data_IF_028968301399
#
_entry.id   IF_028968301399
#
_cell.length_a   1.000
_cell.length_b   1.000
_cell.length_c   1.000
_cell.angle_alpha   90.00
_cell.angle_beta   90.00
_cell.angle_gamma   90.00
#
_symmetry.space_group_name_H-M   'P 1'
#
loop_
_entity.id
_entity.type
_entity.pdbx_description
1 polymer ?
#
# COMPACT_ATOMS: atom_id res chain seq x y z
N UNK A 1 -1.96 -3.48 -15.12
CA UNK A 1 -2.76 -2.34 -14.70
C UNK A 1 -3.42 -3.46 -12.62
N UNK A 2 -3.22 -2.16 -12.23
CA UNK A 2 -3.88 -2.03 -11.02
C UNK A 2 -4.47 -1.15 -10.33
N UNK A 3 -5.66 -1.08 -9.28
CA UNK A 3 -5.83 -0.20 -8.35
C UNK A 3 -5.74 -0.14 -7.10
N UNK A 4 -5.14 0.62 -6.45
CA UNK A 4 -4.34 0.83 -5.06
C UNK A 4 -4.91 1.48 -4.30
N UNK A 5 -5.15 0.90 -3.22
CA UNK A 5 -5.52 1.59 -1.50
C UNK A 5 -4.59 1.71 -0.27
N UNK A 6 -4.14 2.57 -0.27
CA UNK A 6 -2.66 2.63 0.59
C UNK A 6 -3.03 3.41 1.93
N UNK A 7 -2.76 2.85 3.41
CA UNK A 7 -2.90 3.00 4.24
C UNK A 7 -4.63 4.02 4.14
N UNK A 8 -4.15 4.83 4.92
CA UNK A 8 -5.40 6.17 5.33
C UNK A 8 -5.83 5.89 6.78
N UNK A 9 -6.99 6.99 7.14
CA UNK A 9 -7.42 6.94 8.78
C UNK A 9 -8.84 6.72 8.56
N UNK A 10 -9.07 6.30 9.62
CA UNK A 10 -10.49 5.84 10.19
C UNK A 10 -10.86 6.39 11.27
N UNK A 11 -12.25 7.16 11.15
CA UNK A 11 -12.50 7.71 12.72
C UNK A 11 -13.18 6.70 13.57
N UNK A 12 -13.06 5.09 13.38
CA UNK A 12 -13.89 4.17 14.21
C UNK A 12 -13.01 2.73 13.43
N UNK A 13 -12.39 2.24 14.44
CA UNK A 13 -11.63 2.73 15.58
C UNK A 13 -10.44 3.77 14.82
N UNK A 14 -10.69 5.46 15.61
CA UNK A 14 -9.90 6.29 15.47
C UNK A 14 -7.91 6.26 15.11
N UNK A 15 -8.28 5.39 14.18
CA UNK A 15 -6.54 5.00 13.74
C UNK A 15 -5.68 5.41 12.21
N UNK A 16 -4.59 5.41 12.44
CA UNK A 16 -3.96 5.26 11.22
C UNK A 16 -4.24 3.82 10.75
N UNK A 17 -3.97 3.83 9.17
CA UNK A 17 -3.76 2.51 8.81
C UNK A 17 -2.37 2.45 8.03
N UNK A 18 -1.71 1.23 7.88
CA UNK A 18 -0.47 1.24 7.20
C UNK A 18 -0.87 -0.33 6.27
N UNK A 19 -2.00 -0.87 5.69
CA UNK A 19 -2.42 -1.76 4.52
C UNK A 19 -2.34 -1.49 3.80
N UNK A 20 -2.15 -2.34 2.92
CA UNK A 20 -2.44 -2.23 1.14
C UNK A 20 -2.62 -2.90 0.57
N UNK A 21 -3.75 -2.42 -0.07
CA UNK A 21 -5.07 -3.34 -1.11
C UNK A 21 -4.76 -3.03 -2.34
N UNK A 22 -4.94 -4.04 -3.21
CA UNK A 22 -5.01 -4.11 -4.61
C UNK A 22 -6.22 -4.84 -4.99
N UNK A 23 -6.15 -4.39 -6.59
CA UNK A 23 -7.40 -5.13 -7.35
C UNK A 23 -6.85 -4.18 -8.63
N UNK A 24 -7.68 -5.92 -9.74
CA UNK A 24 -7.24 -5.97 -10.99
C UNK A 24 -8.86 -5.39 -11.75
N UNK A 25 -9.68 -5.03 -11.08
CA UNK A 25 -11.18 -4.79 -11.21
C UNK A 25 -12.48 -3.90 -10.44
N UNK A 26 -11.55 -3.41 -9.50
CA UNK A 26 -12.05 -2.48 -8.71
C UNK A 26 -13.11 -3.33 -7.80
N UNK A 27 -13.39 -4.99 -7.82
CA UNK A 27 -14.78 -5.75 -7.55
C UNK A 27 -14.19 -6.58 -6.15
N UNK A 28 -12.85 -7.42 -6.75
CA UNK A 28 -12.00 -8.21 -6.05
C UNK A 28 -10.64 -7.74 -5.25
N UNK A 29 -10.80 -7.74 -3.80
CA UNK A 29 -9.50 -6.89 -3.10
C UNK A 29 -8.77 -7.70 -2.47
N UNK A 30 -7.81 -7.68 -2.91
CA UNK A 30 -6.60 -8.53 -1.75
C UNK A 30 -5.38 -7.51 -1.17
N UNK A 31 -5.50 -7.91 -0.02
CA UNK A 31 -4.23 -7.60 0.48
C UNK A 31 -3.20 -7.72 0.71
N UNK A 32 -2.45 -6.96 0.41
CA UNK A 32 -0.77 -6.97 0.29
C UNK A 32 -0.01 -7.36 1.57
N UNK A 33 0.58 -8.15 1.98
CA UNK A 33 0.98 -8.54 2.72
C UNK A 33 2.64 -8.81 2.77
N UNK A 34 2.72 -7.80 3.81
CA UNK A 34 4.78 -7.57 3.78
C UNK A 34 5.07 -7.43 4.91
N UNK A 35 6.23 -8.40 5.15
CA UNK A 35 7.34 -8.61 6.22
C UNK A 35 7.54 -6.85 6.65
N UNK A 36 7.83 -6.19 5.89
CA UNK A 36 8.29 -4.25 6.33
C UNK A 36 7.50 -3.96 5.56
N UNK A 37 6.42 -2.64 6.07
CA UNK A 37 5.72 -1.75 5.51
C UNK A 37 5.94 -0.60 5.91
N UNK A 38 5.71 0.54 5.56
CA UNK A 38 5.84 1.68 5.99
C UNK A 38 5.12 1.76 7.37
N UNK A 39 5.48 3.11 8.28
CA UNK A 39 4.60 3.21 9.87
C UNK A 39 3.16 3.88 9.13
N UNK A 40 1.93 3.39 9.73
CA UNK A 40 0.73 3.43 9.99
C UNK A 40 0.68 5.00 9.25
N UNK A 41 -0.36 5.83 8.46
CA UNK A 41 -0.45 7.11 7.50
C UNK A 41 -1.34 7.37 6.93
N UNK A 42 -2.09 8.87 7.24
CA UNK A 42 -2.78 9.21 6.19
C UNK A 42 -2.35 10.28 5.24
N UNK A 43 -3.08 11.29 4.17
CA UNK A 43 -2.55 12.31 3.94
C UNK A 43 -1.01 12.40 2.96
N UNK A 44 -1.38 11.27 2.82
CA UNK A 44 0.68 10.67 2.24
C UNK A 44 0.09 11.06 0.43
N UNK A 45 1.30 11.43 -0.05
CA UNK A 45 1.06 11.30 -1.86
C UNK A 45 1.56 10.20 -2.35
N UNK A 46 0.70 9.45 -2.86
CA UNK A 46 1.14 8.45 -3.73
C UNK A 46 0.79 8.73 -5.23
N UNK A 47 2.40 7.51 -6.16
CA UNK A 47 2.24 8.14 -7.45
C UNK A 47 2.58 7.05 -8.31
N UNK A 48 2.99 6.81 -9.37
CA UNK A 48 3.14 5.90 -10.29
C UNK A 48 4.65 6.57 -10.87
N UNK A 49 5.94 5.88 -10.49
CA UNK A 49 6.98 6.46 -11.75
C UNK A 49 8.07 5.17 -11.44
N UNK A 50 8.55 5.22 -12.47
CA UNK A 50 9.43 4.27 -12.75
C UNK A 50 8.89 2.61 -12.72
N UNK A 51 8.05 2.62 -13.11
CA UNK A 51 7.52 1.38 -13.11
C UNK A 51 7.20 1.15 -11.89
N UNK A 52 7.46 1.80 -10.84
CA UNK A 52 7.39 1.50 -9.49
C UNK A 52 6.01 2.78 -8.75
N UNK A 53 5.39 1.72 -7.52
CA UNK A 53 4.50 2.83 -7.07
C UNK A 53 5.33 3.18 -5.76
N UNK A 54 4.74 5.10 -5.38
CA UNK A 54 5.63 5.60 -4.40
C UNK A 54 4.80 5.94 -3.51
N UNK A 55 5.08 6.18 -2.06
CA UNK A 55 4.55 6.67 -1.39
C UNK A 55 5.60 7.97 -0.72
N UNK A 56 5.15 9.21 -0.56
CA UNK A 56 5.73 10.22 0.42
C UNK A 56 5.25 10.81 1.59
N UNK A 57 6.07 10.98 2.49
CA UNK A 57 5.27 12.19 3.01
C UNK A 57 4.34 11.26 4.38
N UNK A 58 3.18 12.29 4.43
CA UNK A 58 1.99 11.99 5.35
C UNK A 58 1.91 12.18 6.53
N UNK A 59 0.66 11.98 7.78
CA UNK A 59 0.85 12.41 8.87
C UNK A 59 0.57 10.88 9.56
N UNK A 60 1.97 10.45 9.94
CA UNK A 60 2.70 9.61 10.97
C UNK A 60 2.80 9.86 12.48
N UNK A 61 2.27 8.99 13.45
CA UNK A 61 2.72 9.54 14.76
C UNK A 61 3.48 8.68 15.17
N UNK A 62 4.80 9.12 15.99
CA UNK A 62 5.59 10.68 15.41
C UNK A 62 5.26 10.56 14.01
N UNK A 63 5.53 11.85 13.81
CA UNK A 63 5.62 12.67 12.26
C UNK A 63 6.64 11.92 11.62
N UNK A 64 7.17 11.39 10.63
CA UNK A 64 7.67 10.42 9.70
C UNK A 64 7.63 11.34 7.89
N UNK A 65 8.73 11.35 7.33
CA UNK A 65 9.28 12.07 5.84
C UNK A 65 9.96 10.97 5.22
N UNK A 66 9.71 9.62 6.09
CA UNK A 66 9.68 8.40 4.71
C UNK A 66 8.88 8.61 3.51
N UNK A 67 10.28 8.21 2.40
CA UNK A 67 9.64 7.75 1.54
C UNK A 67 9.60 6.01 0.83
N UNK A 68 8.89 5.45 0.35
CA UNK A 68 9.14 4.14 0.08
C UNK A 68 8.59 3.86 -1.45
N UNK A 69 8.99 2.76 -1.76
CA UNK A 69 8.58 2.51 -3.43
C UNK A 69 8.05 0.94 -3.13
N UNK A 70 7.24 0.46 -4.01
CA UNK A 70 6.81 -0.90 -4.16
C UNK A 70 7.30 -1.35 -5.70
N UNK A 71 8.16 -2.28 -5.70
CA UNK A 71 8.41 -2.87 -7.13
C UNK A 71 7.26 -3.78 -7.20
N UNK A 72 6.13 -3.58 -8.31
CA UNK A 72 5.17 -5.23 -8.52
C UNK A 72 6.14 -5.77 -9.49
N UNK A 73 6.22 -6.83 -8.56
CA UNK A 73 7.07 -8.38 -10.01
C UNK A 73 5.96 -8.27 -10.75
N UNK A 74 6.51 -8.59 -11.90
CA UNK A 74 5.69 -8.49 -13.61
C UNK A 74 4.89 -10.22 -13.27
N UNK A 75 5.53 -11.05 -12.42
CA UNK A 75 5.07 -12.15 -12.55
C UNK A 75 3.79 -12.49 -11.00
N UNK A 76 3.57 -11.22 -10.20
CA UNK A 76 2.55 -10.76 -9.36
C UNK A 76 1.17 -10.69 -10.29
N UNK A 77 1.37 -10.17 -11.63
CA UNK A 77 0.65 -9.76 -12.63
C UNK A 77 0.07 -10.87 -13.09
N UNK A 78 0.26 -12.27 -13.14
CA UNK A 78 0.28 -13.44 -14.27
C UNK A 78 -0.65 -14.62 -13.50
N UNK A 79 -0.50 -14.70 -12.00
CA UNK A 79 -1.46 -15.82 -11.52
C UNK A 79 -1.59 -15.12 -9.92
N UNK A 80 -2.93 -15.45 -9.59
CA UNK A 80 -4.12 -14.91 -8.61
C UNK A 80 -3.35 -15.24 -7.12
N UNK A 81 -2.00 -15.26 -7.16
CA UNK A 81 -1.20 -16.37 -6.05
C UNK A 81 -0.56 -14.93 -5.54
N UNK A 82 -0.59 -14.65 -4.08
CA UNK A 82 0.07 -14.13 -2.95
C UNK A 82 -0.86 -15.66 -2.12
N UNK A 83 -0.33 -17.18 -2.08
CA UNK A 83 -0.72 -17.61 -1.45
C UNK A 83 0.16 -17.38 -0.11
N UNK A 84 -1.02 -17.29 1.47
CA UNK A 84 0.07 -17.18 2.50
C UNK A 84 1.56 -17.27 2.73
N UNK A 85 2.34 -16.36 4.02
CA UNK A 85 3.14 -16.66 4.71
C UNK A 85 4.20 -16.11 3.83
N UNK A 86 4.96 -15.04 4.05
CA UNK A 86 5.84 -14.28 4.54
C UNK A 86 5.62 -12.77 5.76
#
# INVERSE_FOLDING_TARGET
DHIWVLGGWSNNPSKNWGDVWYSKDGKDWRQLKAEVTWKERHEHSAYVFQDKLWIAGGHAQPLSSEVWSLEVPKDWLKDGILSGDD
#
